data_IF_102198110369
#
_entry.id   IF_102198110369
#
_cell.length_a   1.000
_cell.length_b   1.000
_cell.length_c   1.000
_cell.angle_alpha   90.00
_cell.angle_beta   90.00
_cell.angle_gamma   90.00
#
_symmetry.space_group_name_H-M   'P 1'
#
loop_
_entity.id
_entity.type
_entity.pdbx_description
1 polymer ?
#
# COMPACT_ATOMS: atom_id res chain seq x y z
N UNK A 1 -54.43 -0.51 -2.26
CA UNK A 1 -54.71 -0.93 -0.62
C UNK A 1 -53.11 0.20 -0.11
N UNK A 2 -53.30 1.20 0.41
CA UNK A 2 -52.13 1.98 1.48
C UNK A 2 -52.13 1.61 2.58
N UNK A 3 -50.63 1.92 3.50
CA UNK A 3 -50.90 1.76 4.74
C UNK A 3 -49.36 3.37 4.64
N UNK A 4 -49.13 3.65 5.45
CA UNK A 4 -48.65 4.87 6.04
C UNK A 4 -47.82 3.78 7.23
N UNK A 5 -47.11 4.30 7.31
CA UNK A 5 -46.27 3.89 8.68
C UNK A 5 -45.42 5.37 9.31
N UNK A 6 -45.51 6.41 10.09
CA UNK A 6 -45.47 7.40 10.60
C UNK A 6 -43.79 7.88 11.54
N UNK A 7 -43.45 8.34 10.98
CA UNK A 7 -42.08 9.30 12.45
C UNK A 7 -42.14 8.62 13.63
N UNK A 8 -40.77 8.75 14.28
CA UNK A 8 -40.61 9.25 15.39
C UNK A 8 -39.39 10.00 15.43
N UNK A 9 -39.09 11.13 16.03
CA UNK A 9 -38.71 12.01 16.77
C UNK A 9 -38.23 11.95 17.61
N UNK A 10 -36.93 11.98 18.52
CA UNK A 10 -36.66 12.17 19.88
C UNK A 10 -35.37 12.93 19.82
N UNK A 11 -34.77 14.11 19.74
CA UNK A 11 -34.11 14.92 19.80
C UNK A 11 -33.67 14.87 21.69
N UNK A 12 -32.34 15.13 22.19
CA UNK A 12 -31.79 15.62 23.50
C UNK A 12 -30.47 15.77 23.23
N UNK A 13 -31.01 17.60 23.63
CA UNK A 13 -29.38 18.32 24.02
C UNK A 13 -29.30 18.02 25.38
N UNK A 14 -27.72 18.23 25.40
CA UNK A 14 -27.75 18.85 26.88
C UNK A 14 -26.01 19.57 26.89
N UNK A 15 -25.73 20.41 27.10
CA UNK A 15 -25.47 22.25 27.30
C UNK A 15 -24.49 21.48 28.73
N UNK A 16 -23.10 21.39 28.78
CA UNK A 16 -22.96 22.16 30.29
C UNK A 16 -21.53 22.14 29.84
N UNK A 17 -21.46 23.89 30.25
CA UNK A 17 -20.30 24.67 30.37
C UNK A 17 -20.20 24.96 31.76
N UNK A 18 -18.56 24.45 32.41
CA UNK A 18 -18.74 25.39 33.55
C UNK A 18 -16.93 25.95 33.22
N UNK A 19 -16.92 27.38 33.28
CA UNK A 19 -15.50 28.30 33.29
C UNK A 19 -15.06 28.02 34.65
N UNK A 20 -13.35 28.21 34.70
CA UNK A 20 -12.95 29.60 35.42
C UNK A 20 -11.63 29.19 36.21
N UNK A 21 -10.63 29.74 36.35
CA UNK A 21 -10.24 30.39 37.06
C UNK A 21 -9.32 29.92 37.89
N UNK A 22 -8.03 30.15 38.50
CA UNK A 22 -6.84 31.22 38.05
C UNK A 22 -6.06 30.69 39.14
N UNK A 23 -4.84 31.62 38.55
CA UNK A 23 -4.05 31.62 39.60
C UNK A 23 -2.71 30.98 40.72
N UNK A 24 -1.16 31.23 40.24
CA UNK A 24 -0.42 31.79 40.92
C UNK A 24 0.52 31.40 41.90
N UNK A 25 1.02 30.75 42.01
CA UNK A 25 1.80 30.86 43.18
C UNK A 25 3.18 30.37 43.76
N UNK A 26 4.60 30.60 43.48
CA UNK A 26 5.85 30.83 43.90
C UNK A 26 6.68 29.30 44.65
N UNK A 27 7.67 28.77 44.21
CA UNK A 27 9.22 28.21 45.26
C UNK A 27 8.75 27.95 46.41
N UNK A 28 9.21 26.76 46.80
CA UNK A 28 10.55 26.67 47.67
C UNK A 28 11.29 25.32 47.80
N UNK A 29 12.21 25.03 47.65
CA UNK A 29 14.11 24.24 48.29
C UNK A 29 13.39 23.89 49.56
N UNK A 30 13.69 22.66 49.40
CA UNK A 30 14.57 22.15 51.01
C UNK A 30 14.65 20.99 50.75
N UNK A 31 16.01 19.95 50.64
CA UNK A 31 16.81 19.24 51.06
C UNK A 31 16.59 17.71 51.77
N UNK A 32 17.64 17.08 51.51
CA UNK A 32 17.71 15.56 52.21
C UNK A 32 18.00 15.21 53.53
N UNK A 33 17.49 14.35 54.05
CA UNK A 33 19.27 14.01 54.93
C UNK A 33 19.73 12.49 54.85
N UNK A 34 20.79 12.43 54.30
CA UNK A 34 21.73 11.22 54.41
C UNK A 34 21.93 10.26 55.45
N UNK A 35 22.17 8.96 55.56
CA UNK A 35 22.95 8.32 56.56
C UNK A 35 22.11 7.10 56.86
N UNK A 36 22.52 5.99 56.80
CA UNK A 36 23.86 5.52 57.02
C UNK A 36 24.31 4.03 57.02
N UNK A 37 25.42 3.82 56.32
CA UNK A 37 25.95 2.39 56.18
C UNK A 37 26.38 1.76 57.33
N UNK A 38 26.20 0.39 57.46
CA UNK A 38 26.77 -0.63 58.49
C UNK A 38 27.40 -1.79 57.46
N UNK A 39 28.59 -2.52 57.58
CA UNK A 39 29.25 -3.21 57.13
C UNK A 39 29.15 -4.33 58.00
N UNK A 40 29.57 -5.40 57.47
CA UNK A 40 29.82 -6.61 58.31
C UNK A 40 30.63 -7.71 56.99
N UNK A 41 32.14 -7.97 57.47
CA UNK A 41 32.54 -8.66 57.13
C UNK A 41 32.30 -10.57 57.07
N UNK A 42 33.18 -10.94 55.80
CA UNK A 42 33.44 -12.27 55.10
C UNK A 42 32.83 -14.01 56.27
N UNK A 43 33.34 -14.26 54.97
CA UNK A 43 33.71 -15.72 55.23
C UNK A 43 34.04 -16.66 54.05
N UNK A 44 35.56 -16.82 53.21
CA UNK A 44 35.36 -17.69 52.47
C UNK A 44 35.37 -19.31 52.45
N UNK A 45 34.82 -19.76 51.62
CA UNK A 45 34.95 -21.15 51.34
C UNK A 45 35.00 -21.70 50.20
N UNK A 46 36.39 -21.91 49.52
CA UNK A 46 36.24 -22.53 48.15
C UNK A 46 35.68 -23.92 48.32
N UNK A 47 34.56 -23.74 46.86
CA UNK A 47 34.52 -25.53 46.57
C UNK A 47 34.57 -25.50 44.85
N UNK A 48 35.28 -25.89 44.18
CA UNK A 48 35.42 -26.05 42.88
C UNK A 48 34.60 -27.36 42.26
N UNK A 49 33.57 -26.66 41.72
CA UNK A 49 32.32 -27.63 40.95
C UNK A 49 32.57 -27.05 39.45
N UNK A 50 33.30 -28.13 38.95
CA UNK A 50 32.85 -28.08 36.93
C UNK A 50 32.05 -28.11 36.56
N UNK A 51 31.30 -27.22 36.38
CA UNK A 51 29.59 -27.59 35.54
C UNK A 51 30.24 -26.99 34.16
N UNK A 52 30.06 -28.42 33.67
CA UNK A 52 29.79 -28.19 31.85
C UNK A 52 28.72 -27.11 31.78
N UNK A 53 28.82 -26.30 31.09
CA UNK A 53 28.23 -25.58 30.20
C UNK A 53 27.28 -26.65 29.16
N UNK A 54 26.06 -27.24 29.47
CA UNK A 54 25.21 -27.44 28.33
C UNK A 54 24.67 -26.22 27.65
N UNK A 55 25.08 -25.90 26.69
CA UNK A 55 24.34 -25.33 25.67
C UNK A 55 22.64 -25.49 25.37
N UNK A 56 22.10 -25.68 26.20
CA UNK A 56 21.01 -25.75 25.99
C UNK A 56 20.44 -24.83 24.93
N UNK A 57 20.43 -25.52 23.30
CA UNK A 57 19.60 -25.37 22.60
C UNK A 57 18.43 -24.59 22.65
N UNK A 58 18.25 -23.01 23.18
CA UNK A 58 17.02 -22.19 23.30
C UNK A 58 16.00 -23.09 22.06
N UNK A 59 15.40 -24.12 22.37
CA UNK A 59 14.03 -24.44 21.38
C UNK A 59 13.43 -22.93 20.79
N UNK A 60 13.58 -22.90 19.23
CA UNK A 60 12.98 -21.39 19.04
C UNK A 60 11.38 -21.91 18.90
N UNK A 61 11.08 -21.00 19.77
CA UNK A 61 9.50 -21.18 20.13
C UNK A 61 9.14 -20.63 18.87
N UNK A 62 7.23 -21.90 18.59
CA UNK A 62 6.74 -21.48 17.12
C UNK A 62 6.20 -20.23 17.21
N UNK A 63 6.23 -19.56 16.13
CA UNK A 63 5.74 -18.20 15.96
C UNK A 63 4.51 -18.07 15.62
N UNK A 64 3.09 -18.21 16.32
CA UNK A 64 2.01 -18.22 15.51
C UNK A 64 1.33 -16.74 15.28
N UNK A 65 1.75 -15.78 15.57
CA UNK A 65 1.45 -14.91 14.59
C UNK A 65 2.63 -13.92 14.09
N UNK A 66 1.77 -13.44 12.95
CA UNK A 66 2.53 -12.48 11.69
C UNK A 66 2.15 -11.27 11.91
N UNK A 67 2.82 -10.08 11.49
CA UNK A 67 2.27 -8.94 11.66
C UNK A 67 2.66 -7.65 10.29
N UNK A 68 1.78 -7.86 9.39
CA UNK A 68 2.36 -6.62 8.43
C UNK A 68 2.53 -5.68 8.62
N UNK A 69 3.09 -4.18 8.36
CA UNK A 69 2.98 -2.93 8.17
C UNK A 69 3.54 -2.15 7.44
N UNK A 70 2.53 -1.15 7.08
CA UNK A 70 2.86 -0.21 6.32
C UNK A 70 1.84 0.01 5.00
N UNK A 71 2.40 -0.16 3.55
CA UNK A 71 1.79 0.29 2.48
C UNK A 71 0.15 0.30 2.11
N UNK A 72 -0.80 1.52 1.68
CA UNK A 72 -2.22 1.02 2.09
C UNK A 72 -2.26 0.86 0.66
N UNK A 73 -1.77 0.51 -0.18
CA UNK A 73 -1.59 -0.28 -1.69
C UNK A 73 -1.69 -1.36 -1.55
N UNK A 74 -1.19 -2.42 -0.82
CA UNK A 74 -0.88 -3.41 -0.49
C UNK A 74 -1.69 -4.30 0.89
N UNK A 75 -2.02 -2.96 1.40
CA UNK A 75 -3.12 -3.24 2.58
C UNK A 75 -4.01 -4.78 2.36
N UNK A 76 -5.31 -4.04 1.50
CA UNK A 76 -6.69 -4.34 0.67
C UNK A 76 -6.27 -6.06 0.38
N UNK A 77 -4.92 -6.75 -0.37
CA UNK A 77 -4.54 -7.49 -1.08
C UNK A 77 -4.27 -9.17 0.46
N UNK A 78 -3.06 -8.32 1.14
CA UNK A 78 -2.94 -8.79 2.08
C UNK A 78 -4.28 -9.28 3.30
N UNK A 79 -4.86 -8.01 3.56
CA UNK A 79 -5.72 -8.18 4.76
C UNK A 79 -6.84 -9.25 3.99
N UNK A 80 -7.23 -9.29 2.75
CA UNK A 80 -7.72 -10.08 2.15
C UNK A 80 -7.25 -11.78 2.38
N UNK A 81 -6.19 -11.69 1.66
CA UNK A 81 -5.48 -13.55 1.79
C UNK A 81 -5.41 -13.55 3.74
N UNK A 82 -4.87 -12.55 4.37
CA UNK A 82 -4.89 -13.36 5.81
C UNK A 82 -6.28 -13.31 6.60
N UNK A 83 -7.04 -13.17 5.89
CA UNK A 83 -8.69 -13.25 6.41
C UNK A 83 -9.06 -14.80 5.86
N UNK A 84 -8.71 -14.83 4.71
CA UNK A 84 -8.81 -16.22 3.96
C UNK A 84 -8.44 -17.31 3.93
N UNK A 85 -6.82 -16.71 4.99
CA UNK A 85 -5.71 -18.39 5.29
C UNK A 85 -6.47 -18.80 6.39
N UNK A 86 -6.72 -17.70 7.50
CA UNK A 86 -7.42 -17.93 8.86
C UNK A 86 -8.64 -18.60 9.00
N UNK A 87 -9.64 -18.47 8.13
CA UNK A 87 -10.88 -18.88 7.90
C UNK A 87 -10.77 -20.23 7.20
N UNK A 88 -9.86 -20.88 6.44
CA UNK A 88 -9.10 -21.98 5.71
C UNK A 88 -8.65 -22.75 6.69
N UNK A 89 -7.92 -22.64 7.31
CA UNK A 89 -6.86 -23.12 8.34
C UNK A 89 -6.79 -23.48 9.96
N UNK A 90 -7.50 -21.92 10.36
CA UNK A 90 -7.70 -21.83 11.68
C UNK A 90 -6.90 -22.40 12.57
N UNK A 91 -6.20 -23.09 12.47
CA UNK A 91 -4.91 -23.30 13.50
C UNK A 91 -3.54 -24.05 12.46
N UNK A 92 -2.64 -23.61 13.40
CA UNK A 92 -1.31 -24.29 12.27
C UNK A 92 -0.89 -25.31 12.24
N UNK A 93 -2.05 -25.94 12.74
CA UNK A 93 -1.60 -27.77 12.83
C UNK A 93 -2.31 -28.22 11.57
N UNK A 94 -3.06 -27.34 11.37
CA UNK A 94 -3.95 -27.63 9.88
C UNK A 94 -3.10 -27.03 8.44
N UNK A 95 -2.07 -26.35 8.64
CA UNK A 95 -1.73 -26.03 7.29
C UNK A 95 -0.50 -26.64 7.22
N UNK A 96 0.07 -27.48 8.67
CA UNK A 96 1.07 -28.67 8.62
C UNK A 96 1.10 -29.02 9.97
N UNK A 97 1.34 -30.36 9.63
CA UNK A 97 0.77 -31.69 10.77
C UNK A 97 2.21 -31.65 12.23
N UNK A 98 3.26 -31.13 10.99
CA UNK A 98 4.50 -30.76 12.14
C UNK A 98 4.30 -29.70 13.31
N UNK A 99 3.01 -28.44 13.06
CA UNK A 99 3.08 -27.31 13.40
C UNK A 99 2.19 -27.81 14.82
N UNK A 100 2.15 -26.80 16.26
CA UNK A 100 1.29 -26.56 16.95
C UNK A 100 0.28 -26.48 16.74
N UNK A 101 -0.85 -26.62 17.26
CA UNK A 101 -2.50 -26.83 17.16
C UNK A 101 -2.71 -25.15 17.95
N UNK A 102 -1.66 -23.96 17.65
CA UNK A 102 -2.27 -22.31 17.93
C UNK A 102 -3.04 -21.78 17.01
N UNK A 103 -3.65 -21.04 17.84
CA UNK A 103 -4.69 -20.42 16.74
C UNK A 103 -3.74 -19.46 15.55
N UNK A 104 -4.20 -19.28 14.17
CA UNK A 104 -3.52 -18.31 12.98
C UNK A 104 -3.92 -17.33 13.50
N UNK A 105 -2.70 -16.15 13.47
CA UNK A 105 -3.00 -14.47 14.02
C UNK A 105 -2.16 -13.76 13.38
N UNK A 106 -2.98 -12.99 11.66
CA UNK A 106 -1.80 -12.41 10.87
C UNK A 106 -2.79 -11.16 11.06
N UNK A 107 -1.80 -10.14 11.49
CA UNK A 107 -2.40 -8.72 11.11
C UNK A 107 -1.87 -7.89 9.74
N UNK A 108 -2.57 -7.21 9.80
CA UNK A 108 -2.34 -6.14 8.51
C UNK A 108 -2.38 -4.70 8.74
N UNK A 109 -1.24 -3.90 9.12
CA UNK A 109 -1.55 -2.93 9.44
C UNK A 109 -1.04 -1.50 8.77
N UNK A 110 -2.30 -0.73 8.12
CA UNK A 110 -1.83 0.53 6.75
C UNK A 110 -0.86 1.25 7.62
N UNK A 111 0.15 2.31 6.89
CA UNK A 111 0.81 3.14 7.88
C UNK A 111 1.92 4.03 6.50
N UNK A 112 1.45 3.14 5.45
CA UNK A 112 2.79 3.79 4.50
C UNK A 112 3.42 3.55 4.11
N UNK A 113 4.55 3.52 2.73
CA UNK A 113 5.99 2.58 2.77
C UNK A 113 6.56 3.29 3.78
N UNK A 114 7.21 4.08 4.11
CA UNK A 114 8.48 4.45 4.46
C UNK A 114 8.00 3.66 6.00
N UNK A 115 6.61 3.76 6.67
CA UNK A 115 6.55 3.22 8.15
C UNK A 115 6.47 1.68 8.32
N UNK A 116 6.03 0.83 7.01
CA UNK A 116 6.73 -0.47 6.69
C UNK A 116 8.23 -0.67 7.30
N UNK A 117 9.42 0.23 6.06
CA UNK A 117 10.36 -0.42 6.12
C UNK A 117 10.90 0.16 7.62
N UNK A 118 10.26 1.03 8.65
CA UNK A 118 10.86 1.33 9.12
C UNK A 118 10.63 -0.04 10.97
N UNK A 119 9.20 -0.05 10.45
CA UNK A 119 8.64 -1.07 11.02
C UNK A 119 9.92 -2.48 11.54
N UNK A 120 9.77 -2.85 9.71
CA UNK A 120 10.81 -4.06 9.84
C UNK A 120 11.72 -4.14 10.55
N UNK A 121 12.40 -2.77 10.24
CA UNK A 121 14.14 -2.60 10.52
C UNK A 121 14.30 -2.54 12.24
N UNK A 122 12.77 -1.64 12.71
CA UNK A 122 12.92 -1.65 14.23
C UNK A 122 12.76 -2.95 14.94
N UNK A 123 11.82 -4.42 13.98
CA UNK A 123 11.24 -5.22 14.28
C UNK A 123 10.39 -5.63 15.25
N UNK A 124 9.83 -4.27 14.64
CA UNK A 124 8.01 -3.91 15.12
C UNK A 124 7.31 -4.28 14.30
N UNK A 125 7.35 -5.32 12.99
CA UNK A 125 6.56 -5.64 12.49
C UNK A 125 7.69 -6.93 11.73
N UNK A 126 6.90 -8.10 11.36
CA UNK A 126 8.04 -9.23 10.79
C UNK A 126 7.96 -9.11 9.46
N UNK A 127 6.74 -8.09 8.97
CA UNK A 127 7.36 -7.24 7.73
C UNK A 127 6.74 -6.40 6.97
N UNK A 128 7.68 -5.22 6.81
CA UNK A 128 7.53 -4.41 5.86
C UNK A 128 6.67 -4.16 4.43
N UNK A 129 5.35 -3.52 4.41
CA UNK A 129 4.68 -3.40 3.33
C UNK A 129 5.34 -1.79 2.45
N UNK A 130 5.35 -1.93 1.39
CA UNK A 130 5.94 -1.12 0.36
C UNK A 130 5.06 -0.85 -0.67
N UNK A 131 4.86 0.11 -1.31
CA UNK A 131 4.07 0.23 -3.00
C UNK A 131 5.75 1.21 -3.80
N UNK A 132 6.44 0.90 -3.24
CA UNK A 132 7.66 1.18 -4.40
C UNK A 132 8.75 0.61 -4.42
N UNK A 133 9.61 1.02 -5.20
CA UNK A 133 11.25 0.17 -5.38
C UNK A 133 11.64 0.76 -3.84
N UNK A 134 12.47 -0.44 -3.28
CA UNK A 134 12.70 -0.24 -2.09
C UNK A 134 14.21 0.89 -2.19
N UNK A 135 15.06 1.40 -1.00
CA UNK A 135 16.31 2.41 -1.52
C UNK A 135 17.12 1.08 -1.15
N UNK A 136 18.71 1.68 -1.43
CA UNK A 136 20.07 1.22 -1.05
C UNK A 136 20.16 1.03 0.69
N UNK A 137 19.73 2.41 1.14
CA UNK A 137 20.28 2.53 2.29
C UNK A 137 18.78 1.80 3.72
N UNK A 138 17.73 1.26 3.47
CA UNK A 138 16.47 0.71 3.19
C UNK A 138 17.07 -0.96 3.70
N UNK A 139 17.54 -1.28 2.39
CA UNK A 139 18.29 -2.87 2.05
C UNK A 139 19.37 -2.36 3.25
N UNK A 140 20.26 -1.73 2.82
CA UNK A 140 21.27 -1.93 4.26
C UNK A 140 21.01 -1.88 5.39
N UNK A 141 20.00 -0.90 6.01
CA UNK A 141 19.51 -0.68 7.21
C UNK A 141 18.44 -2.07 7.80
N UNK A 142 17.77 -2.88 6.40
CA UNK A 142 17.34 -4.55 7.10
C UNK A 142 18.30 -5.54 6.89
N UNK A 143 19.68 -5.38 6.87
CA UNK A 143 20.66 -6.04 6.73
C UNK A 143 21.14 -7.55 6.11
N UNK A 144 21.80 -8.35 6.85
CA UNK A 144 22.43 -9.30 5.96
C UNK A 144 21.29 -10.54 5.14
N UNK A 145 20.18 -10.76 6.26
CA UNK A 145 19.04 -11.98 6.25
C UNK A 145 17.99 -10.75 5.29
N UNK A 146 18.18 -9.45 4.58
CA UNK A 146 17.14 -8.82 3.63
C UNK A 146 16.54 -9.72 2.50
N UNK A 147 15.57 -10.00 2.64
CA UNK A 147 14.77 -10.51 1.52
C UNK A 147 13.25 -9.47 1.06
N UNK A 148 13.15 -9.43 -0.11
CA UNK A 148 11.73 -8.71 -0.87
C UNK A 148 10.94 -9.79 -1.82
N UNK A 149 9.73 -9.62 -1.72
CA UNK A 149 8.87 -10.23 -2.02
C UNK A 149 7.66 -9.43 -2.99
N UNK A 150 8.03 -9.57 -4.08
CA UNK A 150 6.92 -8.47 -4.87
C UNK A 150 5.89 -9.18 -5.98
N UNK A 151 4.75 -8.64 -4.81
CA UNK A 151 3.59 -9.59 -4.78
C UNK A 151 2.55 -9.05 -6.18
N UNK A 152 2.84 -8.07 -6.70
CA UNK A 152 1.71 -6.90 -7.75
C UNK A 152 2.57 -5.98 -8.29
N UNK A 153 1.86 -5.82 -10.01
CA UNK A 153 2.65 -4.62 -9.97
C UNK A 153 1.15 -3.43 -10.16
N UNK A 154 1.56 -1.97 -9.68
CA UNK A 154 0.46 -0.97 -9.74
C UNK A 154 0.82 -0.22 -11.04
N UNK A 155 -0.17 -0.28 -11.90
CA UNK A 155 0.27 0.33 -13.03
C UNK A 155 -0.91 1.07 -13.32
N UNK A 156 -0.36 2.58 -13.89
CA UNK A 156 -2.10 3.64 -14.72
C UNK A 156 -1.94 3.71 -16.27
N UNK A 157 -2.73 3.60 -16.76
CA UNK A 157 -3.11 3.22 -18.21
C UNK A 157 -3.60 4.59 -18.21
N UNK A 158 -2.39 5.82 -19.12
CA UNK A 158 -2.77 7.13 -19.69
C UNK A 158 -3.99 6.81 -20.72
N UNK A 159 -5.53 7.13 -20.24
CA UNK A 159 -6.70 6.96 -21.08
C UNK A 159 -7.32 7.97 -21.45
N UNK A 160 -8.26 8.54 -22.69
CA UNK A 160 -9.02 9.10 -23.01
C UNK A 160 -10.51 8.53 -23.65
N UNK A 161 -11.23 8.84 -23.65
CA UNK A 161 -13.18 8.30 -23.82
C UNK A 161 -12.51 7.99 -25.68
N UNK A 162 -13.11 7.13 -25.47
CA UNK A 162 -12.88 6.06 -27.27
C UNK A 162 -13.59 6.92 -28.34
N UNK A 163 -14.35 7.88 -27.77
CA UNK A 163 -14.80 8.46 -29.13
C UNK A 163 -14.13 9.81 -29.15
N UNK A 164 -13.16 10.02 -28.62
CA UNK A 164 -12.22 11.03 -28.17
C UNK A 164 -11.70 10.85 -30.06
N UNK A 165 -11.63 12.23 -30.65
CA UNK A 165 -11.12 12.18 -32.19
C UNK A 165 -10.03 11.90 -31.98
N UNK A 166 -8.84 11.87 -31.22
CA UNK A 166 -7.20 11.90 -31.09
C UNK A 166 -7.47 9.99 -31.61
N UNK A 167 -8.44 9.43 -31.06
CA UNK A 167 -7.96 7.68 -30.95
C UNK A 167 -8.13 7.41 -33.17
N UNK A 168 -8.58 8.35 -33.84
CA UNK A 168 -8.28 8.15 -34.75
C UNK A 168 -7.00 9.09 -35.77
N UNK A 169 -6.40 9.81 -35.07
CA UNK A 169 -4.93 10.48 -35.04
C UNK A 169 -3.68 9.84 -35.22
N UNK A 170 -4.13 9.23 -33.97
CA UNK A 170 -2.76 8.50 -32.87
C UNK A 170 -3.26 8.51 -31.64
N UNK A 171 -2.48 6.27 -31.79
CA UNK A 171 -2.46 5.64 -30.09
C UNK A 171 -1.09 5.85 -29.19
N UNK A 172 -0.29 7.38 -29.59
CA UNK A 172 0.87 7.26 -28.96
C UNK A 172 0.59 8.68 -28.49
N UNK A 173 1.12 9.12 -27.12
CA UNK A 173 1.71 10.74 -26.54
C UNK A 173 2.99 9.87 -26.03
N UNK A 174 3.63 11.23 -26.17
CA UNK A 174 5.10 10.76 -25.45
C UNK A 174 5.06 11.76 -24.26
N UNK A 175 5.62 10.94 -22.79
CA UNK A 175 5.53 11.48 -21.82
C UNK A 175 5.66 13.37 -21.42
N UNK A 176 6.48 13.67 -22.38
CA UNK A 176 6.43 15.12 -22.32
C UNK A 176 4.97 15.61 -22.99
N UNK A 177 4.85 15.13 -23.57
CA UNK A 177 3.14 15.68 -24.08
C UNK A 177 2.22 15.69 -23.37
N UNK A 178 1.83 14.19 -22.27
CA UNK A 178 1.17 14.07 -21.22
C UNK A 178 1.84 14.72 -20.03
N UNK A 179 3.03 14.98 -19.73
CA UNK A 179 3.19 15.75 -18.55
C UNK A 179 2.32 17.22 -18.91
N UNK A 180 2.63 18.36 -20.39
CA UNK A 180 2.33 19.45 -20.43
C UNK A 180 0.56 19.63 -20.48
N UNK A 181 -0.07 18.43 -20.84
CA UNK A 181 -1.53 18.12 -20.62
C UNK A 181 -2.31 17.94 -19.68
N UNK A 182 -1.11 17.87 -18.61
CA UNK A 182 -1.92 17.39 -17.24
C UNK A 182 -1.32 18.70 -16.39
N UNK A 183 0.16 19.38 -16.63
CA UNK A 183 0.13 20.96 -16.34
C UNK A 183 -0.62 21.93 -16.92
N UNK A 184 -1.78 21.78 -17.62
CA UNK A 184 -1.72 22.87 -18.37
C UNK A 184 -1.49 23.51 -19.65
N UNK A 185 -0.13 23.19 -19.51
CA UNK A 185 0.58 23.76 -20.69
C UNK A 185 -0.04 23.28 -22.41
N UNK A 186 -1.02 22.65 -22.42
CA UNK A 186 -1.51 22.06 -23.49
C UNK A 186 -3.00 22.06 -22.98
N UNK A 187 -4.18 23.12 -23.24
CA UNK A 187 -5.26 23.15 -22.94
C UNK A 187 -6.04 22.81 -23.77
N UNK A 188 -6.36 22.54 -25.60
CA UNK A 188 -6.84 22.16 -26.45
C UNK A 188 -6.10 21.26 -27.08
N UNK A 189 -7.16 20.06 -27.79
CA UNK A 189 -6.71 19.03 -28.70
C UNK A 189 -6.17 19.32 -30.07
N UNK A 190 -6.46 20.50 -30.60
CA UNK A 190 -5.75 20.58 -32.09
C UNK A 190 -4.32 21.51 -31.38
N UNK A 191 -3.86 21.61 -30.23
CA UNK A 191 -2.67 21.95 -29.84
C UNK A 191 -1.37 20.84 -29.63
N UNK A 192 -2.59 19.38 -29.72
CA UNK A 192 -1.84 17.80 -29.47
C UNK A 192 -1.72 17.70 -31.15
N UNK A 193 -2.45 18.03 -32.00
CA UNK A 193 -2.90 17.55 -33.10
C UNK A 193 -3.06 18.36 -33.70
N UNK A 194 -2.92 19.11 -35.14
CA UNK A 194 -3.82 20.52 -35.62
C UNK A 194 -4.65 19.40 -36.46
N UNK A 195 -5.01 18.76 -36.78
CA UNK A 195 -6.05 18.23 -37.39
C UNK A 195 -7.14 17.74 -36.32
N UNK A 196 -7.08 17.94 -35.40
CA UNK A 196 -7.83 18.17 -33.98
C UNK A 196 -9.02 19.23 -33.67
N UNK A 197 -9.96 19.19 -33.51
CA UNK A 197 -10.71 20.52 -32.86
C UNK A 197 -10.37 20.75 -31.81
N UNK A 198 -10.65 22.91 -31.93
CA UNK A 198 -10.09 23.21 -30.57
C UNK A 198 -10.87 23.05 -29.74
N UNK A 199 -10.96 21.93 -29.21
CA UNK A 199 -12.09 21.72 -27.54
C UNK A 199 -11.11 21.54 -26.74
N UNK A 200 -11.43 21.81 -25.54
CA UNK A 200 -10.54 22.34 -24.54
C UNK A 200 -10.50 20.54 -23.83
N UNK A 201 -9.15 20.46 -23.20
CA UNK A 201 -8.81 19.26 -22.91
C UNK A 201 -9.34 19.16 -21.41
N UNK A 202 -10.47 18.24 -20.65
CA UNK A 202 -10.70 17.95 -19.34
C UNK A 202 -9.76 17.05 -18.73
N UNK A 203 -9.05 17.21 -17.85
CA UNK A 203 -7.72 16.46 -17.10
C UNK A 203 -8.38 15.94 -15.54
N UNK A 204 -8.80 14.16 -15.54
CA UNK A 204 -9.44 13.91 -14.96
C UNK A 204 -7.74 12.93 -14.04
N UNK A 205 -8.16 13.10 -12.65
CA UNK A 205 -6.95 13.05 -11.80
C UNK A 205 -7.42 12.21 -10.36
N UNK A 206 -6.62 11.41 -9.78
CA UNK A 206 -6.93 10.91 -8.81
C UNK A 206 -6.56 11.84 -7.59
N UNK A 207 -7.51 12.05 -6.08
CA UNK A 207 -6.88 12.67 -5.29
C UNK A 207 -5.76 12.74 -4.88
N UNK A 208 -5.22 13.84 -4.52
CA UNK A 208 -3.52 14.19 -4.32
C UNK A 208 -3.10 13.29 -3.21
N UNK A 209 -3.91 12.70 -1.79
CA UNK A 209 -2.95 11.95 -0.95
C UNK A 209 -3.13 10.50 -2.01
N UNK A 210 -3.65 10.08 -2.71
CA UNK A 210 -3.91 8.73 -3.49
C UNK A 210 -2.51 8.42 -3.94
N UNK A 211 -2.10 6.77 -3.68
CA UNK A 211 -1.13 6.43 -3.76
C UNK A 211 -0.63 6.07 -5.83
N UNK A 212 -1.59 6.13 -6.13
CA UNK A 212 -1.78 6.55 -7.91
C UNK A 212 -1.19 7.94 -8.27
N UNK A 213 -2.10 9.01 -7.62
CA UNK A 213 -1.46 10.37 -7.97
C UNK A 213 -0.01 9.98 -7.51
N UNK A 214 0.84 9.83 -6.51
CA UNK A 214 1.93 9.51 -6.51
C UNK A 214 3.30 8.55 -7.63
N UNK A 215 2.60 7.50 -8.16
CA UNK A 215 2.97 6.83 -9.44
C UNK A 215 2.63 7.97 -10.47
N UNK A 216 1.95 8.59 -10.67
CA UNK A 216 1.89 9.68 -11.94
C UNK A 216 2.70 10.69 -11.79
N UNK A 217 2.89 11.62 -10.65
CA UNK A 217 3.73 12.40 -10.20
C UNK A 217 5.33 11.78 -10.00
N UNK A 218 5.45 10.76 -10.17
CA UNK A 218 7.49 10.72 -9.77
C UNK A 218 7.18 10.23 -11.74
N UNK A 219 5.98 9.14 -12.76
CA UNK A 219 6.70 8.76 -13.14
C UNK A 219 6.45 9.64 -14.88
N UNK A 220 5.80 10.97 -14.50
CA UNK A 220 5.64 11.51 -15.52
C UNK A 220 5.93 13.14 -15.56
N UNK A 221 5.21 13.43 -14.08
CA UNK A 221 5.24 14.94 -14.28
C UNK A 221 6.41 15.44 -13.41
N UNK A 222 7.39 14.92 -12.89
CA UNK A 222 8.27 15.08 -12.18
C UNK A 222 8.63 16.10 -11.42
N UNK A 223 9.25 17.25 -11.77
CA UNK A 223 8.71 18.46 -10.78
C UNK A 223 8.03 19.17 -11.57
N UNK A 224 6.72 18.91 -12.61
CA UNK A 224 5.97 19.86 -12.92
C UNK A 224 4.55 19.51 -11.63
N UNK A 225 4.12 20.10 -11.82
CA UNK A 225 2.77 20.17 -10.93
C UNK A 225 1.22 20.28 -11.92
N UNK A 226 0.38 19.30 -11.29
CA UNK A 226 -1.03 18.95 -12.49
C UNK A 226 -1.45 20.57 -12.11
N UNK A 227 -2.27 20.82 -13.17
CA UNK A 227 -2.98 21.70 -12.76
C UNK A 227 -4.13 21.96 -12.41
N UNK A 228 -4.20 23.45 -11.35
CA UNK A 228 -5.59 22.93 -10.42
C UNK A 228 -7.26 23.36 -11.08
N UNK A 229 -7.11 22.84 -12.38
CA UNK A 229 -8.15 23.08 -13.41
C UNK A 229 -8.85 21.25 -13.36
N UNK A 230 -7.73 20.83 -13.12
CA UNK A 230 -7.57 18.84 -13.13
C UNK A 230 -8.73 18.70 -12.22
N UNK A 231 -9.97 17.78 -12.67
CA UNK A 231 -11.27 17.36 -11.71
C UNK A 231 -10.80 15.90 -11.05
N UNK A 232 -10.62 16.43 -9.22
CA UNK A 232 -10.46 14.73 -8.71
C UNK A 232 -11.37 14.14 -8.59
N UNK A 233 -10.88 12.48 -8.60
CA UNK A 233 -11.71 11.60 -8.23
C UNK A 233 -11.24 10.59 -6.97
N UNK A 234 -12.23 10.74 -6.35
CA UNK A 234 -12.27 9.61 -5.17
C UNK A 234 -11.97 8.34 -5.17
N UNK A 235 -11.89 7.70 -5.92
CA UNK A 235 -11.59 6.42 -6.74
C UNK A 235 -11.00 6.24 -8.16
N UNK A 236 -10.43 5.40 -8.02
CA UNK A 236 -10.12 4.56 -9.81
C UNK A 236 -11.35 4.64 -10.69
N UNK A 237 -12.59 3.87 -9.97
CA UNK A 237 -14.09 3.64 -10.85
C UNK A 237 -14.39 4.93 -11.38
N UNK A 238 -14.28 5.76 -10.25
CA UNK A 238 -14.89 7.36 -10.38
C UNK A 238 -14.04 8.02 -11.41
N UNK A 239 -12.72 7.84 -11.19
CA UNK A 239 -12.01 8.49 -12.52
C UNK A 239 -12.00 7.67 -13.65
N UNK A 240 -11.94 6.71 -13.87
CA UNK A 240 -12.05 5.73 -15.38
C UNK A 240 -14.14 6.00 -15.54
N UNK A 241 -14.78 6.08 -14.83
CA UNK A 241 -16.41 6.83 -15.25
C UNK A 241 -16.46 7.89 -16.07
N UNK A 242 -15.62 9.08 -15.02
CA UNK A 242 -15.59 10.26 -15.66
C UNK A 242 -14.79 10.51 -16.87
N UNK A 243 -13.78 10.16 -17.26
CA UNK A 243 -13.33 9.77 -18.92
C UNK A 243 -14.00 9.44 -19.52
N UNK A 244 -14.63 8.31 -19.21
CA UNK A 244 -15.64 7.63 -20.48
C UNK A 244 -16.89 8.51 -20.38
N UNK A 245 -17.74 8.93 -19.37
CA UNK A 245 -18.50 9.86 -19.56
C UNK A 245 -18.53 11.38 -20.54
N UNK A 246 -16.81 11.55 -20.35
CA UNK A 246 -16.42 12.69 -21.26
C UNK A 246 -15.66 12.92 -22.92
N UNK A 247 -16.32 12.80 -23.72
CA UNK A 247 -15.53 12.69 -25.14
C UNK A 247 -14.13 13.45 -25.04
N UNK A 248 -14.10 14.70 -24.52
CA UNK A 248 -12.71 15.36 -24.68
C UNK A 248 -11.86 15.44 -23.51
N UNK A 249 -12.29 14.05 -22.64
CA UNK A 249 -11.66 13.68 -21.37
C UNK A 249 -10.17 12.76 -21.44
N UNK A 250 -9.57 13.19 -20.65
CA UNK A 250 -8.48 12.40 -20.47
C UNK A 250 -7.52 12.24 -19.38
N UNK A 251 -7.21 11.40 -18.83
CA UNK A 251 -6.91 10.88 -17.26
C UNK A 251 -6.08 9.69 -17.68
N UNK A 252 -5.50 9.24 -16.30
CA UNK A 252 -4.88 7.76 -15.76
C UNK A 252 -5.66 6.84 -15.22
N UNK A 253 -6.10 5.93 -15.79
CA UNK A 253 -6.81 4.96 -14.78
C UNK A 253 -5.75 3.89 -14.39
N UNK A 254 -6.24 3.19 -13.11
CA UNK A 254 -5.33 2.25 -12.86
C UNK A 254 -5.70 0.53 -13.96
N UNK A 255 -5.08 -0.08 -14.22
CA UNK A 255 -5.18 -0.88 -15.21
C UNK A 255 -6.18 -1.78 -14.96
N UNK A 256 -6.27 -2.38 -13.57
CA UNK A 256 -7.78 -3.41 -13.13
C UNK A 256 -8.65 -2.28 -13.45
N UNK A 257 -8.96 -1.04 -13.09
CA UNK A 257 -10.41 -0.08 -13.42
C UNK A 257 -10.44 -0.03 -14.90
N UNK A 258 -9.39 0.12 -15.92
CA UNK A 258 -9.48 0.30 -16.78
C UNK A 258 -10.44 -1.04 -17.55
N UNK A 259 -9.83 -2.06 -17.65
CA UNK A 259 -10.09 -3.17 -17.93
C UNK A 259 -11.23 -3.57 -17.18
N UNK A 260 -12.45 -3.14 -16.44
CA UNK A 260 -13.08 -3.49 -15.58
C UNK A 260 -13.77 -2.21 -16.42
N UNK A 261 -13.91 -1.28 -16.96
CA UNK A 261 -14.79 -0.11 -17.26
C UNK A 261 -14.96 -0.51 -19.00
N UNK A 262 -14.24 -1.03 -19.68
CA UNK A 262 -14.24 -1.68 -20.86
C UNK A 262 -14.76 -2.98 -20.90
N UNK A 263 -14.91 -3.88 -19.80
CA UNK A 263 -15.45 -5.30 -19.50
C UNK A 263 -16.70 -5.64 -20.38
N UNK A 264 -17.69 -4.45 -20.64
CA UNK A 264 -19.10 -4.63 -21.99
C UNK A 264 -18.92 -3.53 -23.10
N UNK A 265 -17.55 -2.98 -23.10
CA UNK A 265 -17.70 -2.74 -24.60
C UNK A 265 -16.81 -1.72 -24.35
N UNK A 266 -15.69 -1.13 -25.33
CA UNK A 266 -14.68 0.05 -25.31
C UNK A 266 -15.00 1.31 -24.78
N UNK A 267 -15.55 1.78 -23.96
CA UNK A 267 -15.82 3.35 -23.79
C UNK A 267 -14.57 3.61 -23.11
N UNK A 268 -13.15 3.47 -22.85
CA UNK A 268 -11.72 4.10 -22.79
C UNK A 268 -11.04 3.58 -23.53
N UNK A 269 -9.77 4.14 -24.29
CA UNK A 269 -8.86 3.89 -24.98
C UNK A 269 -7.60 4.20 -24.09
N UNK A 270 -7.04 3.49 -23.89
CA UNK A 270 -5.65 3.54 -23.44
C UNK A 270 -4.52 3.89 -24.61
N UNK A 271 -3.63 5.17 -24.35
CA UNK A 271 -2.80 5.60 -24.97
C UNK A 271 -1.03 4.79 -24.75
N UNK A 272 -0.50 4.83 -25.66
CA UNK A 272 0.91 4.10 -25.66
C UNK A 272 1.15 5.39 -24.83
N UNK A 273 2.71 5.50 -24.55
CA UNK A 273 3.65 6.43 -23.72
C UNK A 273 4.88 6.45 -24.11
N UNK A 274 5.26 7.29 -25.10
CA UNK A 274 6.63 7.06 -25.89
C UNK A 274 6.54 5.63 -26.63
N UNK A 275 5.61 5.38 -27.00
CA UNK A 275 5.50 4.36 -27.85
C UNK A 275 5.57 2.79 -27.58
N UNK A 276 5.49 2.81 -26.05
CA UNK A 276 4.92 1.51 -25.40
C UNK A 276 3.43 1.26 -24.73
N UNK A 277 3.15 0.27 -25.03
CA UNK A 277 1.50 0.10 -24.58
C UNK A 277 1.70 -0.49 -22.91
N UNK A 278 0.77 -0.07 -22.20
CA UNK A 278 0.27 -0.62 -21.12
C UNK A 278 -0.35 -2.18 -21.28
N UNK A 279 0.20 -3.50 -21.43
CA UNK A 279 0.21 -4.07 -21.72
C UNK A 279 0.58 -5.21 -20.14
N UNK A 280 0.09 -6.29 -19.81
CA UNK A 280 0.91 -6.92 -18.44
C UNK A 280 2.34 -7.49 -19.05
N UNK A 281 2.48 -7.67 -20.09
CA UNK A 281 3.91 -8.41 -20.11
C UNK A 281 4.85 -6.98 -20.19
N UNK A 282 4.52 -5.58 -20.56
CA UNK A 282 5.31 -4.74 -21.03
C UNK A 282 5.11 -4.01 -19.07
N UNK A 283 4.14 -4.20 -18.78
CA UNK A 283 4.30 -3.83 -17.11
C UNK A 283 5.05 -4.48 -15.77
N UNK A 284 4.54 -6.29 -16.43
CA UNK A 284 5.37 -6.85 -15.58
C UNK A 284 7.55 -7.31 -15.88
N UNK A 285 7.60 -6.89 -17.26
CA UNK A 285 8.99 -6.89 -17.81
C UNK A 285 9.88 -5.22 -17.75
N UNK A 286 9.02 -4.30 -16.76
CA UNK A 286 9.27 -3.58 -16.27
C UNK A 286 9.64 -2.37 -17.63
N UNK A 287 8.70 -2.57 -18.76
CA UNK A 287 8.83 -1.97 -20.11
C UNK A 287 7.84 -0.17 -19.86
N UNK A 288 6.65 -0.48 -19.42
CA UNK A 288 5.88 0.30 -19.56
C UNK A 288 6.06 1.33 -17.89
N UNK A 289 6.15 2.12 -17.71
CA UNK A 289 7.05 2.70 -16.54
C UNK A 289 6.47 3.68 -15.69
N UNK A 290 4.85 4.13 -16.18
CA UNK A 290 3.69 4.27 -14.94
C UNK A 290 3.07 3.57 -14.29
N UNK A 291 4.43 2.86 -13.79
CA UNK A 291 3.65 1.55 -12.83
C UNK A 291 5.21 1.54 -11.31
N UNK A 292 4.45 0.78 -10.63
CA UNK A 292 5.74 0.55 -9.24
C UNK A 292 5.10 -0.85 -8.51
N UNK A 293 6.44 -1.38 -8.09
CA UNK A 293 6.05 -2.71 -7.36
C UNK A 293 4.91 -2.29 -6.02
N UNK A 294 4.66 -3.35 -6.23
CA UNK A 294 3.69 -3.43 -4.72
C UNK A 294 3.90 -4.89 -4.21
N UNK A 295 4.78 -4.47 -3.05
CA UNK A 295 5.91 -5.50 -2.36
C UNK A 295 5.73 -5.51 -0.80
N UNK A 296 6.53 -6.58 -0.02
CA UNK A 296 7.10 -6.66 0.94
C UNK A 296 8.31 -7.03 1.19
N UNK A 297 8.32 -7.03 2.39
CA UNK A 297 9.96 -7.18 2.83
C UNK A 297 10.57 -7.33 4.22
N UNK A 298 11.27 -7.61 4.87
CA UNK A 298 11.99 -8.38 5.72
C UNK A 298 13.73 -8.43 5.79
N UNK A 299 13.90 -8.15 7.29
CA UNK A 299 15.23 -8.54 7.30
C UNK A 299 16.16 -9.42 8.45
N UNK A 300 15.09 -10.47 7.83
CA UNK A 300 15.12 -11.84 8.91
C UNK A 300 14.92 -12.85 8.37
N UNK A 301 15.58 -13.73 8.68
CA UNK A 301 14.70 -15.83 8.29
C UNK A 301 13.47 -15.60 8.26
N UNK A 302 12.98 -15.96 6.94
CA UNK A 302 11.49 -16.11 7.58
C UNK A 302 11.55 -17.66 8.42
N UNK A 303 10.64 -17.27 9.70
CA UNK A 303 9.91 -18.61 10.60
C UNK A 303 8.75 -19.77 9.71
N UNK A 304 8.64 -20.86 10.25
CA UNK A 304 8.29 -21.46 8.83
C UNK A 304 6.44 -21.07 8.93
N UNK A 305 6.51 -21.02 9.60
CA UNK A 305 4.47 -19.78 9.92
C UNK A 305 4.76 -18.68 9.10
N UNK A 306 5.72 -18.04 8.78
CA UNK A 306 5.75 -16.98 7.78
C UNK A 306 5.86 -17.38 6.06
N UNK A 307 6.86 -18.82 6.27
CA UNK A 307 6.87 -18.89 4.70
C UNK A 307 6.10 -19.68 4.29
N UNK A 308 4.68 -20.52 5.37
CA UNK A 308 3.72 -20.89 4.76
C UNK A 308 2.53 -19.71 4.55
N UNK A 309 2.47 -19.06 5.22
CA UNK A 309 1.69 -17.65 4.85
C UNK A 309 2.76 -16.77 3.24
N UNK A 310 3.66 -16.73 3.22
CA UNK A 310 4.17 -16.55 1.86
C UNK A 310 4.35 -17.55 1.06
N UNK A 311 3.68 -18.68 1.03
CA UNK A 311 3.45 -19.31 0.14
C UNK A 311 2.51 -19.38 -0.95
N UNK A 312 1.58 -19.50 0.86
CA UNK A 312 -0.25 -18.82 0.16
C UNK A 312 -0.33 -17.71 -0.66
N UNK A 313 0.62 -16.74 -0.54
CA UNK A 313 0.39 -15.28 -0.82
C UNK A 313 0.81 -15.71 -2.54
N UNK A 314 1.88 -16.37 -2.47
CA UNK A 314 2.30 -16.76 -3.77
C UNK A 314 1.63 -18.03 -4.47
N UNK A 315 0.35 -18.42 -4.18
CA UNK A 315 -0.68 -19.35 -4.62
C UNK A 315 -1.72 -18.99 -5.61
N UNK A 316 -2.17 -19.85 -6.34
CA UNK A 316 -3.39 -19.85 -7.48
C UNK A 316 -4.24 -18.60 -6.49
N UNK A 317 -4.68 -18.83 -4.79
CA UNK A 317 -5.86 -18.07 -4.15
C UNK A 317 -5.05 -16.55 -4.10
N UNK A 318 -3.91 -16.25 -3.94
CA UNK A 318 -2.99 -14.87 -4.00
C UNK A 318 -3.06 -14.40 -4.98
N UNK A 319 -2.34 -15.04 -5.92
CA UNK A 319 -3.12 -14.75 -7.78
C UNK A 319 -4.07 -14.22 -8.01
N UNK A 320 -5.50 -14.32 -7.64
CA UNK A 320 -6.96 -14.19 -7.88
C UNK A 320 -7.21 -13.29 -7.28
N UNK A 321 -6.83 -13.22 -5.48
CA UNK A 321 -7.06 -11.84 -4.89
C UNK A 321 -6.11 -10.53 -5.54
N UNK A 322 -5.03 -10.87 -6.00
CA UNK A 322 -4.54 -9.93 -7.01
C UNK A 322 -5.55 -9.32 -7.70
N UNK A 323 -5.64 -10.01 -8.56
CA UNK A 323 -6.18 -9.40 -9.76
C UNK A 323 -7.71 -8.72 -9.21
N UNK A 324 -8.42 -9.58 -8.45
CA UNK A 324 -9.76 -8.66 -7.53
C UNK A 324 -9.63 -7.82 -7.09
N UNK A 325 -8.59 -7.19 -6.98
CA UNK A 325 -7.89 -6.06 -6.33
C UNK A 325 -7.66 -4.89 -7.15
N UNK A 326 -7.21 -5.61 -8.50
CA UNK A 326 -7.20 -4.39 -9.73
C UNK A 326 -5.84 -3.96 -9.90
N UNK A 327 -4.86 -4.96 -9.54
CA UNK A 327 -3.61 -4.88 -9.47
C UNK A 327 -2.95 -6.33 -10.59
N UNK A 328 -1.90 -6.17 -10.77
CA UNK A 328 -1.11 -7.25 -11.56
C UNK A 328 -0.20 -8.32 -11.16
N UNK A 329 -0.82 -9.14 -10.94
CA UNK A 329 0.22 -10.15 -10.11
C UNK A 329 1.62 -10.24 -10.63
N UNK A 330 2.72 -10.13 -10.43
CA UNK A 330 3.76 -9.95 -10.58
C UNK A 330 4.71 -11.85 -10.53
N UNK A 331 3.62 -12.71 -10.28
CA UNK A 331 4.49 -13.87 -10.11
C UNK A 331 3.72 -14.92 -10.97
N UNK A 332 3.90 -16.02 -10.87
CA UNK A 332 3.33 -17.40 -11.71
C UNK A 332 2.95 -17.92 -10.62
N UNK A 333 1.77 -18.56 -9.96
CA UNK A 333 1.39 -19.13 -8.72
C UNK A 333 2.15 -20.38 -8.96
N UNK A 334 2.71 -20.97 -7.79
CA UNK A 334 3.28 -22.53 -7.53
C UNK A 334 1.94 -23.33 -8.17
N UNK A 335 2.17 -24.30 -8.44
CA UNK A 335 0.97 -25.40 -8.47
C UNK A 335 1.25 -26.21 -7.23
#
# INVERSE_FOLDING_TARGET
>A
MKKNFTKVLAAALSLGLLTACGSNGTAATTAAPETTAAETTAAETTEAATEAATEAAEEEKFQASILFCGSTSLYPILSSLASSFTEEYVTWDKVDASFPADNISIYVAPGGSGVGVSAAVDKTADFGMLARDIKDSEIEALGADYQSFIVARDALTVSVNAENPICGVTDDLTTDMVRQIFAGEIETWDQVDASLPAEPINVYIRDLSGGAYEVFQKSVMGDSEVTAAATQSASMTELATNIANDKWGIGYAGFGAYNKANANGQVLQAMKVDGVEATVENIVGDVYKIQRPVMFVTGEKLTESEQAFVDYIFSQVGYDVTEANGYIPAFTPAN
#
